data_IF_973622814075
#
_entry.id   IF_973622814075
#
_cell.length_a   1.000
_cell.length_b   1.000
_cell.length_c   1.000
_cell.angle_alpha   90.00
_cell.angle_beta   90.00
_cell.angle_gamma   90.00
#
_symmetry.space_group_name_H-M   'P 1'
#
loop_
_entity.id
_entity.type
_entity.pdbx_description
1 polymer ?
#
# COMPACT_ATOMS: atom_id res chain seq x y z
N UNK A 1 -7.89 -17.28 71.86
CA UNK A 1 -7.38 -18.91 72.23
C UNK A 1 -7.51 -20.07 71.59
N UNK A 2 -6.50 -20.92 71.95
CA UNK A 2 -5.03 -20.73 71.99
C UNK A 2 -4.08 -21.62 70.78
N UNK A 3 -3.05 -21.52 71.41
CA UNK A 3 -1.57 -22.08 70.79
C UNK A 3 -1.57 -23.86 70.89
N UNK A 4 -0.80 -24.33 70.45
CA UNK A 4 0.23 -25.61 69.81
C UNK A 4 1.24 -25.50 69.20
N UNK A 5 2.89 -24.73 69.05
CA UNK A 5 3.64 -25.62 69.95
C UNK A 5 4.34 -26.64 69.48
N UNK A 6 5.83 -26.40 69.29
CA UNK A 6 7.26 -27.38 69.23
C UNK A 6 8.32 -26.59 67.99
N UNK A 7 8.93 -25.99 68.46
CA UNK A 7 10.54 -26.46 69.00
C UNK A 7 11.58 -27.46 67.75
N UNK A 8 12.74 -26.89 67.31
CA UNK A 8 13.25 -26.08 67.67
C UNK A 8 14.51 -25.57 66.74
N UNK A 9 15.53 -25.22 66.92
CA UNK A 9 16.38 -24.39 67.48
C UNK A 9 17.20 -23.44 66.84
N UNK A 10 18.54 -23.04 67.30
CA UNK A 10 19.39 -22.28 66.95
C UNK A 10 20.66 -22.20 66.86
N UNK A 11 21.23 -21.36 65.73
CA UNK A 11 22.98 -21.41 65.87
C UNK A 11 23.62 -22.27 65.04
N UNK A 12 24.37 -21.39 64.09
CA UNK A 12 25.45 -20.63 64.24
C UNK A 12 25.89 -19.58 62.46
N UNK A 13 26.28 -18.45 62.73
CA UNK A 13 26.80 -17.43 61.67
C UNK A 13 29.00 -18.16 61.73
N UNK A 14 29.54 -18.19 61.01
CA UNK A 14 30.67 -17.14 60.95
C UNK A 14 30.57 -16.34 59.41
N UNK A 15 31.18 -14.89 59.25
CA UNK A 15 31.65 -14.27 58.32
C UNK A 15 33.28 -14.75 58.39
N UNK A 16 33.92 -14.51 57.09
CA UNK A 16 33.63 -14.42 55.93
C UNK A 16 35.30 -15.14 55.21
N UNK A 17 35.01 -15.34 53.22
CA UNK A 17 36.36 -14.71 53.26
C UNK A 17 36.08 -15.11 51.56
N UNK A 18 36.86 -14.37 50.43
CA UNK A 18 36.27 -14.11 49.49
C UNK A 18 36.82 -15.57 48.49
N UNK A 19 35.90 -15.73 47.48
CA UNK A 19 36.24 -15.97 45.76
C UNK A 19 34.97 -16.05 44.89
N UNK A 20 35.48 -15.51 43.80
CA UNK A 20 34.51 -15.31 42.98
C UNK A 20 33.79 -16.11 41.88
N UNK A 21 32.26 -16.20 42.05
CA UNK A 21 31.51 -17.01 40.88
C UNK A 21 31.05 -16.18 39.69
N UNK A 22 31.23 -16.55 38.68
CA UNK A 22 30.67 -16.27 37.78
C UNK A 22 28.82 -16.50 37.30
N UNK A 23 27.77 -16.00 37.80
CA UNK A 23 26.47 -16.27 37.38
C UNK A 23 26.12 -16.46 36.29
N UNK A 24 26.51 -17.88 35.84
CA UNK A 24 25.72 -18.13 34.80
C UNK A 24 24.85 -18.46 34.43
N UNK A 25 23.84 -17.23 34.37
CA UNK A 25 22.53 -17.61 34.23
C UNK A 25 22.19 -18.03 33.11
N UNK A 26 22.36 -19.21 32.34
CA UNK A 26 22.36 -19.98 31.13
C UNK A 26 20.43 -19.42 31.00
N UNK A 27 20.43 -18.46 29.89
CA UNK A 27 18.60 -18.49 29.15
C UNK A 27 19.04 -19.77 28.39
N UNK A 28 18.01 -20.48 29.00
CA UNK A 28 18.14 -22.18 28.09
C UNK A 28 17.24 -21.39 26.52
N UNK A 29 18.11 -21.62 25.81
CA UNK A 29 17.50 -21.56 24.43
C UNK A 29 16.50 -22.85 24.25
N UNK A 30 15.14 -21.91 24.02
CA UNK A 30 14.11 -22.95 23.84
C UNK A 30 14.45 -23.52 22.33
N UNK A 31 14.46 -24.41 22.31
CA UNK A 31 14.68 -24.74 20.46
C UNK A 31 13.61 -24.84 20.03
N UNK A 32 13.75 -23.30 18.97
CA UNK A 32 12.78 -22.53 17.77
C UNK A 32 11.85 -24.03 17.66
N UNK A 33 10.59 -23.39 17.29
CA UNK A 33 9.69 -24.13 16.66
C UNK A 33 9.84 -23.86 15.51
N UNK A 34 9.91 -25.73 14.98
CA UNK A 34 10.23 -25.90 12.99
C UNK A 34 8.88 -25.40 13.16
N UNK A 35 8.71 -24.74 11.99
CA UNK A 35 7.69 -23.66 11.49
C UNK A 35 6.49 -25.21 11.01
N UNK A 36 5.26 -24.90 11.19
CA UNK A 36 4.19 -25.97 10.12
C UNK A 36 4.21 -25.97 8.61
N UNK A 37 4.95 -24.88 7.94
CA UNK A 37 5.19 -24.93 6.82
C UNK A 37 6.61 -24.20 6.52
N UNK A 38 7.23 -24.77 5.58
CA UNK A 38 8.41 -24.35 4.78
C UNK A 38 8.55 -23.21 4.54
N UNK A 39 8.85 -21.58 5.13
CA UNK A 39 9.03 -20.06 4.72
C UNK A 39 9.25 -20.09 2.61
N UNK A 40 8.80 -19.72 2.10
CA UNK A 40 8.81 -19.32 0.89
C UNK A 40 10.39 -18.55 0.52
N UNK A 41 11.12 -19.16 -0.99
CA UNK A 41 12.32 -18.68 -0.66
C UNK A 41 12.24 -17.32 -2.02
N UNK A 42 12.12 -15.83 -1.23
CA UNK A 42 11.88 -14.74 -2.27
C UNK A 42 13.02 -14.29 -2.77
N UNK A 43 13.58 -15.47 -3.86
CA UNK A 43 14.38 -14.93 -5.03
C UNK A 43 13.65 -13.58 -5.94
N UNK A 44 15.01 -12.17 -6.05
CA UNK A 44 14.45 -11.82 -7.29
C UNK A 44 14.32 -12.50 -8.19
N UNK A 45 13.39 -12.69 -9.32
CA UNK A 45 13.15 -12.77 -10.65
C UNK A 45 13.84 -11.97 -11.74
N UNK A 46 13.82 -13.19 -13.00
CA UNK A 46 14.68 -12.61 -14.47
C UNK A 46 13.96 -12.30 -15.16
N UNK A 47 13.85 -11.23 -15.31
CA UNK A 47 13.04 -10.63 -16.57
C UNK A 47 13.10 -11.25 -17.80
N UNK A 48 12.26 -11.16 -18.85
CA UNK A 48 12.70 -11.61 -20.31
C UNK A 48 13.32 -10.67 -20.57
N UNK A 49 13.79 -11.14 -21.96
CA UNK A 49 14.67 -10.15 -22.72
C UNK A 49 14.23 -8.71 -23.40
N UNK A 50 14.52 -7.46 -23.67
CA UNK A 50 13.88 -6.43 -24.60
C UNK A 50 13.26 -6.92 -25.57
N UNK A 51 11.95 -6.53 -26.01
CA UNK A 51 10.80 -6.67 -27.52
C UNK A 51 10.04 -8.29 -26.96
N UNK A 52 10.47 -9.09 -25.74
CA UNK A 52 9.65 -10.44 -24.94
C UNK A 52 8.44 -9.39 -24.72
N UNK A 53 7.40 -10.11 -24.70
CA UNK A 53 6.01 -9.60 -24.27
C UNK A 53 5.78 -10.51 -23.00
N UNK A 54 4.81 -9.76 -21.90
CA UNK A 54 4.49 -10.47 -21.12
C UNK A 54 3.17 -10.64 -21.32
N UNK A 55 2.16 -11.43 -20.62
CA UNK A 55 0.81 -11.67 -20.48
C UNK A 55 0.24 -11.51 -19.24
N UNK A 56 -0.96 -10.59 -19.18
CA UNK A 56 -1.02 -9.60 -18.46
C UNK A 56 -2.21 -9.97 -17.57
N UNK A 57 -2.95 -9.72 -16.51
CA UNK A 57 -4.19 -10.16 -16.30
C UNK A 57 -4.71 -8.98 -15.52
N UNK A 58 -5.55 -8.45 -15.37
CA UNK A 58 -5.92 -7.25 -14.22
C UNK A 58 -7.26 -7.77 -13.19
N UNK A 59 -6.74 -8.28 -12.08
CA UNK A 59 -7.93 -9.08 -11.32
C UNK A 59 -8.73 -7.97 -10.03
N UNK A 60 -10.17 -7.69 -10.50
CA UNK A 60 -10.92 -6.60 -10.15
C UNK A 60 -12.16 -7.05 -9.43
N UNK A 61 -12.48 -6.80 -7.83
CA UNK A 61 -13.93 -7.02 -7.34
C UNK A 61 -14.95 -6.51 -8.70
N UNK A 62 -15.85 -6.29 -8.66
CA UNK A 62 -17.27 -5.54 -9.29
C UNK A 62 -18.40 -5.68 -8.15
N UNK A 63 -19.31 -4.63 -8.03
CA UNK A 63 -20.27 -4.79 -6.91
C UNK A 63 -21.12 -4.01 -7.40
N UNK A 64 -22.57 -4.14 -7.66
CA UNK A 64 -23.79 -3.15 -8.43
C UNK A 64 -23.32 -2.75 -9.92
N UNK A 65 -23.33 -1.68 -10.06
CA UNK A 65 -23.10 -0.89 -11.38
C UNK A 65 -21.76 -0.53 -11.22
N UNK A 66 -20.82 -0.89 -10.57
CA UNK A 66 -19.31 -0.38 -11.07
C UNK A 66 -19.01 -0.48 -12.37
N UNK A 67 -18.37 0.51 -12.71
CA UNK A 67 -18.31 0.38 -14.89
C UNK A 67 -16.56 -0.59 -14.54
N UNK A 68 -16.54 -1.49 -15.47
CA UNK A 68 -14.96 -2.01 -15.48
C UNK A 68 -14.83 -2.39 -17.01
N UNK A 69 -15.81 -1.52 -17.92
CA UNK A 69 -15.14 -1.94 -19.21
C UNK A 69 -14.42 -1.16 -19.77
N UNK A 70 -14.07 0.27 -19.03
CA UNK A 70 -12.53 1.05 -19.69
C UNK A 70 -11.58 -0.10 -19.69
N UNK A 71 -11.69 -1.46 -18.52
CA UNK A 71 -10.34 -2.36 -18.88
C UNK A 71 -9.91 -2.79 -20.33
N UNK A 72 -11.46 -2.55 -21.04
CA UNK A 72 -11.23 -3.28 -22.62
C UNK A 72 -11.30 -2.39 -23.62
N UNK A 73 -11.35 -0.77 -22.91
CA UNK A 73 -11.03 0.16 -24.33
C UNK A 73 -9.61 0.49 -24.13
N UNK A 74 -9.65 1.16 -22.65
CA UNK A 74 -7.88 2.00 -22.30
C UNK A 74 -6.58 1.06 -22.40
N UNK A 75 -6.76 -0.30 -21.64
CA UNK A 75 -5.76 -1.45 -21.29
C UNK A 75 -6.62 -3.16 -22.39
N UNK A 76 -6.28 -2.79 -23.67
CA UNK A 76 -6.77 -4.17 -24.65
C UNK A 76 -5.82 -5.15 -24.24
N UNK A 77 -4.38 -4.63 -23.14
CA UNK A 77 -3.65 -5.52 -23.57
C UNK A 77 -3.22 -6.12 -22.10
N UNK A 78 -4.37 -5.49 -21.36
CA UNK A 78 -4.19 -6.87 -20.07
C UNK A 78 -5.48 -7.83 -20.20
N UNK A 79 -5.49 -8.95 -19.89
CA UNK A 79 -6.69 -9.81 -19.89
C UNK A 79 -7.49 -8.94 -18.72
N UNK A 80 -8.58 -9.01 -18.63
CA UNK A 80 -9.59 -8.75 -17.28
C UNK A 80 -10.01 -10.06 -16.83
N UNK A 81 -9.94 -10.22 -15.35
CA UNK A 81 -10.38 -10.75 -14.65
C UNK A 81 -11.17 -10.52 -13.39
N UNK A 82 -12.58 -10.01 -13.88
CA UNK A 82 -13.76 -9.13 -12.95
C UNK A 82 -14.77 -10.06 -12.37
N UNK A 83 -14.03 -10.42 -11.26
CA UNK A 83 -15.49 -10.80 -10.26
C UNK A 83 -16.60 -10.14 -9.75
N UNK A 84 -17.61 -10.45 -9.96
CA UNK A 84 -19.06 -9.86 -9.64
C UNK A 84 -19.75 -10.35 -8.04
N UNK A 85 -19.22 -9.52 -7.31
CA UNK A 85 -19.51 -10.27 -5.68
C UNK A 85 -20.74 -10.51 -5.30
N UNK A 86 -21.79 -10.00 -6.16
CA UNK A 86 -22.98 -9.77 -5.52
C UNK A 86 -24.20 -10.60 -6.49
N UNK A 87 -23.71 -10.79 -7.50
CA UNK A 87 -24.12 -11.97 -8.30
C UNK A 87 -23.80 -13.33 -8.60
N UNK A 88 -24.71 -14.11 -7.29
CA UNK A 88 -24.73 -15.77 -7.90
C UNK A 88 -24.40 -16.15 -8.91
N UNK A 89 -24.48 -16.12 -10.01
CA UNK A 89 -24.71 -16.67 -11.31
C UNK A 89 -23.34 -16.06 -12.35
N UNK A 90 -23.10 -14.95 -11.64
CA UNK A 90 -22.02 -14.27 -12.54
C UNK A 90 -20.67 -15.50 -12.75
N UNK A 91 -20.08 -15.88 -14.02
CA UNK A 91 -18.89 -16.74 -14.61
C UNK A 91 -17.59 -16.54 -13.41
N UNK A 92 -17.30 -15.37 -13.07
CA UNK A 92 -16.10 -15.14 -11.80
C UNK A 92 -16.99 -14.95 -10.72
N UNK A 93 -17.05 -15.71 -10.00
CA UNK A 93 -17.44 -15.24 -8.32
C UNK A 93 -17.25 -15.83 -7.20
N UNK A 94 -16.98 -14.91 -6.16
CA UNK A 94 -16.00 -15.43 -5.30
C UNK A 94 -16.81 -16.71 -4.08
N UNK A 95 -15.92 -17.32 -3.44
CA UNK A 95 -17.10 -18.59 -2.74
C UNK A 95 -18.04 -17.76 -1.52
N UNK A 96 -17.62 -16.52 -1.55
CA UNK A 96 -19.15 -15.78 -0.19
C UNK A 96 -18.32 -13.88 -0.30
N UNK A 97 -19.21 -13.36 -0.63
CA UNK A 97 -18.66 -12.04 -0.58
C UNK A 97 -18.37 -12.01 0.94
N UNK A 98 -17.22 -11.52 1.55
CA UNK A 98 -16.68 -11.01 2.61
C UNK A 98 -15.22 -10.84 2.89
N UNK A 99 -15.01 -9.88 3.31
CA UNK A 99 -13.77 -9.21 3.61
C UNK A 99 -13.45 -8.19 1.75
N UNK A 100 -14.18 -8.08 1.67
CA UNK A 100 -13.93 -7.19 0.57
C UNK A 100 -13.19 -7.44 -0.75
N UNK A 101 -12.12 -6.67 -1.29
CA UNK A 101 -11.30 -7.46 -2.27
C UNK A 101 -10.74 -8.55 -2.44
N UNK A 102 -10.22 -8.90 -1.29
CA UNK A 102 -9.43 -9.77 0.08
C UNK A 102 -10.15 -11.63 -0.83
N UNK A 103 -11.21 -11.46 -1.17
CA UNK A 103 -11.69 -13.33 -1.23
C UNK A 103 -12.01 -13.30 -2.75
N UNK A 104 -12.36 -12.20 -3.32
CA UNK A 104 -11.71 -12.06 -5.19
C UNK A 104 -10.46 -12.31 -5.08
N UNK A 105 -9.30 -11.55 -4.64
CA UNK A 105 -8.07 -11.60 -4.83
C UNK A 105 -7.65 -12.95 -4.31
N UNK A 106 -7.39 -13.79 -3.36
CA UNK A 106 -7.24 -15.11 -2.83
C UNK A 106 -7.98 -16.38 -3.90
N UNK A 107 -9.37 -16.04 -4.43
CA UNK A 107 -9.59 -17.16 -5.35
C UNK A 107 -9.50 -17.06 -6.33
N UNK A 108 -8.98 -15.61 -6.76
CA UNK A 108 -8.35 -15.86 -8.37
C UNK A 108 -6.75 -16.49 -8.53
N UNK A 109 -6.43 -16.16 -7.45
CA UNK A 109 -4.73 -16.57 -7.07
C UNK A 109 -5.23 -18.29 -7.30
N UNK A 110 -5.98 -19.02 -6.09
CA UNK A 110 -6.73 -20.57 -5.68
C UNK A 110 -6.72 -20.79 -7.19
N UNK A 111 -7.64 -20.35 -8.02
CA UNK A 111 -8.42 -20.89 -9.07
C UNK A 111 -7.22 -20.99 -10.21
N UNK A 112 -6.82 -20.06 -10.36
CA UNK A 112 -6.13 -19.87 -11.47
C UNK A 112 -4.49 -20.43 -10.94
N UNK A 113 -3.76 -21.12 -9.80
CA UNK A 113 -2.90 -20.85 -9.22
C UNK A 113 -1.56 -22.09 -10.84
N UNK A 114 -2.49 -22.85 -11.24
CA UNK A 114 -1.51 -23.52 -11.92
C UNK A 114 -1.68 -23.48 -13.52
N UNK A 115 -1.97 -22.00 -14.14
CA UNK A 115 -2.41 -21.08 -15.14
C UNK A 115 -2.16 -19.87 -15.21
N UNK A 116 -1.94 -19.34 -14.25
CA UNK A 116 -1.37 -17.60 -14.04
C UNK A 116 -0.30 -17.14 -15.39
N UNK A 117 -0.83 -16.16 -15.68
CA UNK A 117 -0.37 -15.36 -16.46
C UNK A 117 1.46 -14.71 -16.08
N UNK A 118 1.96 -13.69 -16.41
CA UNK A 118 3.70 -13.87 -16.40
C UNK A 118 3.12 -12.79 -15.67
N UNK A 119 2.27 -11.18 -15.40
CA UNK A 119 1.94 -10.52 -14.44
C UNK A 119 0.52 -10.33 -14.41
N UNK A 120 0.36 -10.29 -12.81
CA UNK A 120 -0.97 -9.71 -12.34
C UNK A 120 -1.13 -8.83 -11.45
N UNK A 121 -2.13 -8.37 -11.92
CA UNK A 121 -2.55 -7.21 -11.04
C UNK A 121 -3.72 -7.00 -10.30
N UNK A 122 -3.95 -6.40 -9.08
CA UNK A 122 -4.92 -6.39 -8.07
C UNK A 122 -5.45 -5.12 -7.97
N UNK A 123 -6.92 -4.84 -8.20
CA UNK A 123 -6.81 -3.50 -7.78
C UNK A 123 -8.28 -3.24 -8.27
N UNK A 124 -8.97 -2.06 -7.24
CA UNK A 124 -10.21 -1.54 -7.60
C UNK A 124 -10.90 -1.64 -8.57
N UNK A 125 -12.66 -1.39 -8.95
CA UNK A 125 -12.95 -1.23 -10.04
C UNK A 125 -12.73 -0.15 -10.51
N UNK A 126 -12.29 1.18 -10.13
CA UNK A 126 -12.61 2.59 -10.79
C UNK A 126 -11.28 2.97 -11.28
N UNK A 127 -11.70 3.43 -12.62
CA UNK A 127 -10.68 3.85 -13.30
C UNK A 127 -10.18 5.25 -12.43
N UNK A 128 -11.06 5.78 -12.28
CA UNK A 128 -10.46 7.42 -11.79
C UNK A 128 -10.55 7.24 -10.34
N UNK A 129 -9.91 7.45 -9.13
CA UNK A 129 -10.38 7.29 -7.78
C UNK A 129 -8.90 8.02 -6.84
N UNK A 130 -9.41 8.41 -5.87
CA UNK A 130 -8.29 9.09 -4.63
C UNK A 130 -6.60 8.41 -4.60
N UNK A 131 -7.18 6.97 -4.36
CA UNK A 131 -6.50 5.90 -4.26
C UNK A 131 -5.01 5.42 -5.06
N UNK A 132 -5.43 6.14 -6.45
CA UNK A 132 -4.48 6.19 -7.76
C UNK A 132 -3.49 7.05 -7.95
N UNK A 133 -2.53 6.94 -7.92
CA UNK A 133 -0.91 7.93 -7.55
C UNK A 133 -1.50 9.53 -8.72
N UNK A 134 -1.28 10.47 -7.82
CA UNK A 134 -1.87 12.20 -8.27
C UNK A 134 -1.02 12.44 -9.57
N UNK A 135 0.34 12.06 -9.58
CA UNK A 135 0.99 12.32 -11.12
C UNK A 135 0.34 11.53 -12.55
N UNK A 136 -0.20 10.19 -12.41
CA UNK A 136 -1.01 9.98 -13.58
C UNK A 136 -2.60 10.71 -13.28
N UNK A 137 -2.98 11.58 -12.77
CA UNK A 137 -4.58 12.15 -12.45
C UNK A 137 -5.44 11.59 -12.18
N UNK A 138 -4.91 10.36 -10.95
CA UNK A 138 -5.91 9.57 -10.48
C UNK A 138 -6.40 8.59 -11.40
N UNK A 139 -5.47 8.03 -12.70
CA UNK A 139 -6.11 7.33 -13.82
C UNK A 139 -5.52 6.13 -13.79
N UNK A 140 -6.19 5.02 -13.54
CA UNK A 140 -5.81 3.39 -13.05
C UNK A 140 -5.08 3.05 -14.87
N UNK A 141 -5.65 3.27 -15.31
CA UNK A 141 -5.18 2.67 -17.12
C UNK A 141 -4.01 2.99 -17.52
N UNK A 142 -3.68 4.98 -17.17
CA UNK A 142 -2.45 5.37 -17.21
C UNK A 142 -1.29 4.70 -16.52
N UNK A 143 -1.89 4.32 -15.22
CA UNK A 143 -0.94 3.64 -14.02
C UNK A 143 -0.61 2.51 -14.74
N UNK A 144 -1.56 1.22 -15.39
CA UNK A 144 -1.35 0.24 -15.72
C UNK A 144 -0.60 0.22 -17.40
N UNK A 145 -0.70 0.96 -18.14
CA UNK A 145 0.07 1.58 -19.36
C UNK A 145 1.36 1.48 -19.22
N UNK A 146 1.56 2.18 -18.13
CA UNK A 146 3.06 2.65 -18.27
C UNK A 146 3.83 1.36 -17.15
N UNK A 147 3.03 0.98 -16.37
CA UNK A 147 3.71 0.14 -15.13
C UNK A 147 4.36 -1.45 -15.83
N UNK A 148 6.20 -0.75 -15.45
CA UNK A 148 7.02 -1.94 -16.01
C UNK A 148 6.92 -3.26 -15.65
N UNK A 149 6.72 -4.17 -16.53
CA UNK A 149 6.68 -5.25 -16.13
C UNK A 149 7.79 -6.11 -15.26
N UNK A 150 9.18 -5.63 -16.38
CA UNK A 150 10.68 -5.94 -15.55
C UNK A 150 10.77 -5.86 -14.01
N UNK A 151 10.26 -4.00 -13.31
CA UNK A 151 10.51 -4.37 -12.25
C UNK A 151 9.74 -5.36 -11.14
N UNK A 152 8.51 -5.22 -11.78
CA UNK A 152 7.28 -6.79 -11.17
C UNK A 152 8.09 -7.71 -10.86
N UNK A 153 8.80 -8.53 -12.05
CA UNK A 153 9.78 -9.76 -12.08
C UNK A 153 10.77 -9.33 -11.14
N UNK A 154 11.72 -8.68 -11.21
CA UNK A 154 13.01 -8.08 -10.45
C UNK A 154 12.32 -8.29 -9.32
N UNK A 155 11.39 -7.69 -8.47
CA UNK A 155 10.74 -7.39 -6.97
C UNK A 155 10.21 -8.85 -6.41
N UNK A 156 9.68 -9.26 -7.37
CA UNK A 156 8.26 -10.31 -7.20
C UNK A 156 6.93 -9.85 -6.76
N UNK A 157 7.17 -8.34 -6.25
CA UNK A 157 5.79 -7.59 -5.73
C UNK A 157 6.31 -6.22 -5.91
N UNK A 158 5.20 -5.43 -6.29
CA UNK A 158 5.23 -3.81 -6.41
C UNK A 158 3.82 -3.57 -5.93
N UNK A 159 3.50 -2.92 -5.16
CA UNK A 159 2.54 -2.06 -4.51
C UNK A 159 2.55 -0.91 -5.66
N UNK A 160 1.07 -0.90 -6.01
CA UNK A 160 0.37 0.13 -7.51
C UNK A 160 0.91 1.51 -6.99
N UNK A 161 0.64 2.12 -6.01
CA UNK A 161 0.51 3.26 -5.51
C UNK A 161 2.16 3.34 -4.83
N UNK A 162 2.93 4.47 -5.72
CA UNK A 162 3.85 4.77 -4.98
C UNK A 162 4.27 5.99 -3.90
N UNK A 163 2.71 6.70 -3.86
CA UNK A 163 2.91 7.77 -2.99
C UNK A 163 2.65 7.25 -1.44
N UNK A 164 3.76 7.44 -0.41
CA UNK A 164 3.76 7.07 0.76
C UNK A 164 2.34 7.87 1.60
N UNK A 165 1.68 8.47 1.53
CA UNK A 165 0.86 8.70 2.79
C UNK A 165 -0.70 8.16 1.92
N UNK A 166 -1.76 7.42 2.83
CA UNK A 166 -1.48 6.72 4.36
C UNK A 166 -0.41 5.56 4.06
N UNK A 167 0.25 4.71 4.82
CA UNK A 167 1.06 3.64 4.88
C UNK A 167 2.09 3.34 5.31
N UNK A 168 3.07 4.70 4.91
CA UNK A 168 4.40 4.78 4.96
C UNK A 168 4.95 6.05 5.80
N UNK A 169 6.60 5.65 5.86
CA UNK A 169 6.90 5.05 6.57
C UNK A 169 6.67 4.03 7.78
N UNK A 170 5.94 4.28 8.18
CA UNK A 170 5.56 3.70 9.81
C UNK A 170 3.58 3.55 10.31
N UNK A 171 3.23 2.79 10.05
CA UNK A 171 1.88 2.81 10.00
C UNK A 171 1.21 2.41 11.21
N UNK A 172 0.95 0.73 10.96
CA UNK A 172 0.43 -0.07 11.47
C UNK A 172 1.07 -0.94 13.02
N UNK A 173 0.79 -0.89 14.50
CA UNK A 173 1.47 -1.22 15.61
C UNK A 173 1.09 -2.12 16.12
N UNK A 174 0.86 -3.31 15.37
CA UNK A 174 0.18 -4.41 16.29
C UNK A 174 0.07 -4.50 17.95
N UNK A 175 0.91 -3.95 18.39
CA UNK A 175 1.06 -3.65 19.79
C UNK A 175 -0.28 -2.50 20.17
N UNK A 176 -0.52 -1.67 19.78
CA UNK A 176 -1.33 -0.79 19.97
C UNK A 176 -2.72 -1.02 20.74
N UNK A 177 -3.39 -0.22 22.02
CA UNK A 177 -4.42 -0.94 22.60
C UNK A 177 -5.44 -0.05 22.68
N UNK A 178 -5.33 1.37 22.35
CA UNK A 178 -6.13 2.40 22.01
C UNK A 178 -6.49 2.64 20.69
N UNK A 179 -7.57 2.70 20.26
CA UNK A 179 -8.58 2.96 19.26
C UNK A 179 -8.26 4.22 18.03
N UNK A 180 -8.15 4.22 17.30
CA UNK A 180 -7.39 5.37 16.51
C UNK A 180 -8.80 5.45 15.32
N UNK A 181 -9.64 6.28 14.88
CA UNK A 181 -10.55 6.49 14.41
C UNK A 181 -10.16 6.37 12.78
N UNK A 182 -8.66 6.45 12.14
CA UNK A 182 -7.66 6.65 11.57
C UNK A 182 -7.69 5.22 10.86
N UNK A 183 -7.15 3.95 11.93
CA UNK A 183 -6.86 2.50 11.81
C UNK A 183 -7.69 1.76 12.57
N UNK A 184 -8.88 1.74 12.55
CA UNK A 184 -9.77 0.89 12.95
C UNK A 184 -9.52 -0.65 13.53
N UNK A 185 -8.56 -0.88 12.18
CA UNK A 185 -8.26 -2.38 12.25
C UNK A 185 -6.81 -2.32 13.47
N UNK A 186 -6.25 -1.97 13.88
CA UNK A 186 -4.58 -1.32 14.72
C UNK A 186 -4.73 -2.65 16.13
N UNK A 187 -5.73 -2.10 16.67
CA UNK A 187 -5.90 -2.91 17.97
C UNK A 187 -6.33 -4.23 17.68
N UNK A 188 -6.70 -4.81 16.06
CA UNK A 188 -7.20 -6.47 15.96
C UNK A 188 -5.83 -6.79 15.59
N UNK A 189 -4.98 -6.50 15.26
CA UNK A 189 -3.70 -7.11 14.35
C UNK A 189 -2.95 -8.02 15.56
N UNK A 190 -2.30 -7.78 16.24
CA UNK A 190 -1.49 -8.40 17.19
C UNK A 190 -2.88 -10.03 17.02
N UNK A 191 -4.08 -10.41 17.23
CA UNK A 191 -4.32 -11.29 17.38
C UNK A 191 -4.91 -11.98 15.77
N UNK A 192 -5.41 -10.96 15.13
CA UNK A 192 -5.19 -11.52 13.38
C UNK A 192 -3.88 -12.29 13.37
N UNK A 193 -3.00 -11.55 13.20
CA UNK A 193 -1.45 -12.11 13.17
C UNK A 193 -1.38 -13.33 13.75
N UNK A 194 -1.33 -13.39 14.65
CA UNK A 194 -1.35 -14.89 15.09
C UNK A 194 -2.37 -16.09 15.17
N UNK A 195 -3.59 -15.54 13.89
CA UNK A 195 -4.31 -16.57 13.62
C UNK A 195 -3.56 -16.52 11.74
N UNK A 196 -3.21 -15.92 11.03
CA UNK A 196 -3.04 -15.93 9.93
C UNK A 196 -1.36 -16.12 9.43
N UNK A 197 -0.23 -15.91 10.38
CA UNK A 197 0.81 -16.10 10.87
C UNK A 197 1.42 -16.64 11.75
N UNK A 198 0.94 -18.12 12.47
CA UNK A 198 1.16 -18.74 13.49
C UNK A 198 2.19 -19.09 13.90
N UNK A 199 3.33 -19.18 12.72
CA UNK A 199 4.52 -19.66 13.02
C UNK A 199 5.77 -18.37 13.03
N UNK A 200 5.12 -16.75 12.85
CA UNK A 200 6.13 -15.55 13.24
C UNK A 200 5.41 -14.75 13.95
N UNK A 201 6.83 -14.00 14.36
CA UNK A 201 6.64 -12.98 15.46
C UNK A 201 5.61 -11.56 14.98
N UNK A 202 5.02 -11.64 15.88
CA UNK A 202 4.27 -10.50 15.96
C UNK A 202 5.02 -8.80 15.62
N UNK A 203 5.26 -8.27 14.14
CA UNK A 203 5.74 -7.40 14.37
C UNK A 203 5.82 -6.05 15.22
N UNK A 204 6.44 -5.33 15.03
CA UNK A 204 6.46 -3.77 15.95
C UNK A 204 5.74 -3.04 15.27
N UNK A 205 6.15 -2.80 13.57
CA UNK A 205 5.25 -2.02 12.63
C UNK A 205 4.68 -2.92 11.39
N UNK A 206 4.38 -2.41 10.86
CA UNK A 206 3.59 -3.01 9.67
C UNK A 206 3.33 -1.88 8.85
N UNK A 207 4.17 -1.33 7.61
CA UNK A 207 4.50 -0.54 6.68
C UNK A 207 4.47 -0.43 5.34
N UNK A 208 3.08 -0.05 4.08
CA UNK A 208 3.45 0.03 2.86
C UNK A 208 2.08 0.65 1.84
N UNK A 209 2.56 1.87 1.12
CA UNK A 209 1.76 2.72 0.62
C UNK A 209 0.14 1.15 0.78
N UNK A 210 -0.96 2.76 0.67
CA UNK A 210 -1.91 2.30 1.26
C UNK A 210 -2.54 0.98 -0.14
N UNK A 211 -4.25 0.75 0.50
CA UNK A 211 -5.39 0.56 -0.38
C UNK A 211 -5.32 -0.47 -1.00
N UNK A 212 -4.24 -1.93 -0.63
CA UNK A 212 -4.24 -2.75 -1.74
C UNK A 212 -4.64 -3.11 -3.25
N UNK A 213 -3.87 -2.29 -3.15
CA UNK A 213 -3.70 -2.17 -5.02
C UNK A 213 -2.08 -2.68 -5.34
N UNK A 214 -1.95 -4.04 -5.88
CA UNK A 214 -0.64 -4.29 -6.25
C UNK A 214 -0.51 -5.18 -7.29
N UNK A 215 0.94 -5.30 -7.71
CA UNK A 215 1.25 -6.18 -9.08
C UNK A 215 2.18 -7.34 -8.67
N UNK A 216 2.04 -8.28 -8.88
CA UNK A 216 3.48 -9.56 -8.46
C UNK A 216 3.74 -10.36 -10.32
N UNK A 217 4.62 -10.73 -10.08
CA UNK A 217 5.11 -11.87 -11.12
C UNK A 217 4.09 -13.53 -10.61
N UNK A 218 4.35 -14.05 -12.16
CA UNK A 218 4.25 -15.66 -12.00
C UNK A 218 5.05 -16.12 -10.61
N UNK A 219 6.05 -15.85 -11.01
CA UNK A 219 6.95 -16.57 -10.05
C UNK A 219 7.16 -16.58 -8.46
N UNK A 220 6.77 -15.50 -8.22
CA UNK A 220 6.45 -15.11 -6.81
C UNK A 220 5.29 -15.51 -6.01
N UNK A 221 3.85 -15.85 -7.32
CA UNK A 221 2.67 -16.38 -6.40
C UNK A 221 3.58 -18.08 -6.12
N UNK A 222 4.50 -18.52 -7.20
CA UNK A 222 4.43 -20.02 -7.11
C UNK A 222 5.62 -20.27 -6.53
N UNK A 223 6.12 -19.07 -5.67
CA UNK A 223 7.26 -19.45 -4.61
C UNK A 223 6.26 -19.66 -3.36
N UNK A 224 5.06 -19.37 -3.53
CA UNK A 224 3.97 -19.75 -2.26
C UNK A 224 3.06 -20.93 -2.32
N UNK A 225 3.34 -21.88 -1.50
CA UNK A 225 2.55 -22.97 -1.45
C UNK A 225 1.18 -22.60 -1.62
N UNK A 226 0.02 -23.28 -3.21
CA UNK A 226 -1.38 -22.97 -3.24
C UNK A 226 -2.06 -23.52 -2.20
N UNK A 227 -1.48 -24.26 -0.94
CA UNK A 227 -2.35 -24.38 0.38
C UNK A 227 -2.09 -23.59 1.05
N UNK A 228 -1.62 -22.47 1.11
CA UNK A 228 -1.22 -21.64 1.93
C UNK A 228 -2.24 -19.79 1.65
N UNK A 229 -2.61 -19.76 0.12
CA UNK A 229 -3.22 -18.87 -0.44
C UNK A 229 -4.78 -19.61 -0.29
N UNK A 230 -4.75 -21.02 0.32
CA UNK A 230 -6.18 -21.41 0.80
C UNK A 230 -6.25 -21.42 2.20
N UNK A 231 -5.51 -21.46 2.98
CA UNK A 231 -5.48 -21.00 4.42
C UNK A 231 -5.84 -19.95 4.75
N UNK A 232 -5.23 -18.88 4.26
CA UNK A 232 -5.62 -17.20 3.96
C UNK A 232 -7.10 -17.60 4.07
N UNK A 233 -7.89 -17.71 2.37
CA UNK A 233 -9.11 -17.43 1.90
C UNK A 233 -10.19 -18.07 3.15
N UNK A 234 -9.53 -19.45 3.79
CA UNK A 234 -10.01 -19.95 4.87
C UNK A 234 -10.57 -19.25 6.41
N UNK A 235 -9.70 -18.34 6.53
CA UNK A 235 -9.24 -17.21 7.38
C UNK A 235 -10.38 -16.18 7.00
N UNK A 236 -10.31 -15.24 5.72
CA UNK A 236 -11.55 -14.22 5.86
C UNK A 236 -12.47 -15.07 6.02
N UNK A 237 -13.53 -16.32 5.29
CA UNK A 237 -14.69 -16.76 5.51
C UNK A 237 -14.81 -17.47 6.86
N UNK A 238 -13.84 -17.39 8.17
CA UNK A 238 -14.29 -18.24 9.19
C UNK A 238 -14.52 -17.04 10.30
N UNK A 239 -13.40 -15.89 9.86
CA UNK A 239 -13.31 -14.91 10.79
C UNK A 239 -14.39 -14.15 11.00
N UNK A 240 -14.79 -13.98 12.94
CA UNK A 240 -15.95 -13.18 13.24
C UNK A 240 -15.72 -11.72 13.03
N UNK A 241 -14.98 -11.58 12.65
CA UNK A 241 -14.67 -10.06 12.20
C UNK A 241 -15.70 -9.60 11.04
N UNK A 242 -16.02 -8.20 11.02
CA UNK A 242 -16.86 -7.64 10.11
C UNK A 242 -15.89 -7.48 8.36
N UNK A 243 -16.57 -7.20 7.88
CA UNK A 243 -15.98 -7.29 6.54
C UNK A 243 -14.95 -5.96 5.97
N UNK A 244 -15.55 -5.28 6.55
CA UNK A 244 -14.40 -3.80 6.58
C UNK A 244 -13.65 -4.19 7.29
N UNK A 245 -13.30 -4.67 8.91
CA UNK A 245 -12.15 -4.81 10.06
C UNK A 245 -11.61 -6.38 9.06
N UNK A 246 -11.91 -6.73 8.77
CA UNK A 246 -11.18 -8.40 7.57
C UNK A 246 -10.73 -7.56 7.00
N UNK A 247 -11.11 -7.06 5.92
CA UNK A 247 -10.47 -6.12 4.78
C UNK A 247 -9.17 -5.40 5.28
N UNK A 248 -9.31 -4.22 5.79
CA UNK A 248 -8.83 -3.39 6.44
C UNK A 248 -7.23 -4.07 7.16
N UNK A 249 -7.45 -4.95 7.57
CA UNK A 249 -6.30 -5.81 8.27
C UNK A 249 -5.16 -6.31 6.84
N UNK A 250 -6.20 -6.71 5.88
CA UNK A 250 -5.43 -7.68 4.58
C UNK A 250 -4.88 -6.38 3.88
N UNK A 251 -5.35 -4.98 3.82
CA UNK A 251 -4.81 -4.14 3.06
C UNK A 251 -2.89 -3.91 3.19
N UNK A 252 -2.66 -4.25 4.65
CA UNK A 252 -1.15 -4.04 4.87
C UNK A 252 -0.64 -5.56 5.15
N UNK A 253 -1.04 -6.62 4.56
CA UNK A 253 -0.41 -8.05 4.42
C UNK A 253 -0.24 -8.26 3.39
N UNK A 254 -0.49 -7.53 2.19
CA UNK A 254 -0.02 -8.36 1.06
C UNK A 254 1.38 -8.32 0.55
N UNK A 255 1.83 -7.22 1.34
CA UNK A 255 3.40 -7.06 1.02
C UNK A 255 4.16 -7.99 1.95
N UNK A 256 3.80 -8.50 3.27
CA UNK A 256 4.41 -9.63 4.28
C UNK A 256 4.22 -11.12 3.17
N UNK A 257 3.27 -11.29 2.59
CA UNK A 257 2.98 -12.36 1.64
C UNK A 257 3.79 -12.39 0.66
N UNK A 258 3.95 -11.57 0.00
CA UNK A 258 4.37 -11.50 -1.49
C UNK A 258 6.19 -11.10 -1.05
N UNK A 259 6.54 -10.76 0.07
CA UNK A 259 8.30 -10.34 0.17
C UNK A 259 8.67 -10.88 1.42
N UNK A 260 7.65 -11.27 2.60
CA UNK A 260 8.23 -11.89 3.88
C UNK A 260 8.85 -10.45 4.33
N UNK A 261 8.59 -9.55 4.18
CA UNK A 261 9.07 -7.95 4.77
C UNK A 261 7.67 -6.97 5.55
N UNK A 262 7.67 -6.70 6.66
CA UNK A 262 6.94 -6.14 7.78
C UNK A 262 6.84 -4.81 6.90
N UNK A 263 7.97 -4.13 6.36
CA UNK A 263 8.02 -2.31 5.95
C UNK A 263 8.49 -2.67 4.75
N UNK A 264 7.64 -2.20 3.21
CA UNK A 264 8.06 -2.17 1.99
C UNK A 264 7.78 -0.80 1.69
N UNK A 265 8.66 0.41 2.43
CA UNK A 265 8.21 1.57 1.38
C UNK A 265 9.61 1.88 0.47
N UNK A 266 9.72 1.99 -0.86
CA UNK A 266 10.20 2.25 -1.59
C UNK A 266 10.38 3.83 -1.89
N UNK A 267 11.12 4.29 -1.85
CA UNK A 267 11.31 5.67 -1.89
C UNK A 267 10.88 6.23 -3.28
N UNK A 268 9.61 7.25 -3.37
CA UNK A 268 8.67 7.15 -3.75
C UNK A 268 9.33 7.33 -5.07
N UNK A 269 10.58 8.61 -5.40
CA UNK A 269 11.05 8.69 -7.01
C UNK A 269 11.54 7.67 -7.20
N UNK A 270 11.94 6.51 -7.13
CA UNK A 270 12.63 4.92 -7.58
C UNK A 270 11.50 4.38 -7.95
N UNK A 271 9.93 4.23 -6.72
CA UNK A 271 9.00 3.39 -7.71
C UNK A 271 8.35 4.61 -8.44
N UNK A 272 8.32 5.38 -8.85
CA UNK A 272 8.00 6.22 -10.42
C UNK A 272 9.01 5.81 -11.34
N UNK A 273 9.93 6.01 -10.96
CA UNK A 273 11.36 5.83 -12.25
C UNK A 273 11.48 4.65 -12.72
N UNK A 274 11.92 3.64 -11.49
CA UNK A 274 12.01 2.26 -12.28
C UNK A 274 10.51 1.30 -12.84
N UNK A 275 9.12 1.84 -11.78
CA UNK A 275 7.94 1.03 -11.86
C UNK A 275 7.02 1.66 -13.15
N UNK A 276 7.35 3.02 -13.67
CA UNK A 276 6.40 3.76 -14.01
C UNK A 276 7.28 4.45 -15.43
N UNK A 277 8.36 4.59 -15.67
CA UNK A 277 8.97 4.55 -16.33
C UNK A 277 9.58 6.74 -16.29
N UNK A 278 9.09 7.04 -14.81
CA UNK A 278 9.26 8.86 -14.62
C UNK A 278 10.31 8.94 -13.41
N UNK A 279 11.68 9.53 -13.86
CA UNK A 279 12.74 9.26 -13.21
C UNK A 279 13.48 10.98 -13.17
N UNK A 280 12.79 11.07 -12.15
CA UNK A 280 13.11 12.93 -11.48
C UNK A 280 14.69 13.35 -11.40
N UNK A 281 15.55 12.78 -11.48
CA UNK A 281 16.72 12.44 -11.90
C UNK A 281 17.85 12.53 -10.64
N UNK A 282 16.81 12.15 -9.29
CA UNK A 282 17.34 12.44 -8.38
C UNK A 282 16.39 12.36 -7.27
N UNK A 283 16.63 12.22 -5.80
CA UNK A 283 15.52 12.94 -4.44
C UNK A 283 15.58 14.46 -4.38
N UNK A 284 16.06 14.92 -4.49
CA UNK A 284 16.08 16.28 -4.91
C UNK A 284 15.23 17.09 -5.62
N UNK A 285 15.36 16.51 -7.24
CA UNK A 285 14.38 17.17 -8.01
C UNK A 285 12.83 16.84 -7.67
N UNK A 286 12.57 15.49 -7.24
CA UNK A 286 11.65 14.83 -6.69
C UNK A 286 11.02 15.59 -5.14
N UNK A 287 11.71 15.74 -4.41
CA UNK A 287 11.16 16.61 -3.04
C UNK A 287 10.64 18.23 -3.70
N UNK A 288 11.40 19.01 -4.96
CA UNK A 288 11.52 19.98 -5.35
C UNK A 288 9.72 19.84 -6.50
N UNK A 289 9.63 18.91 -7.03
CA UNK A 289 8.43 18.44 -7.48
C UNK A 289 7.07 18.45 -6.85
N UNK A 290 7.47 17.76 -5.25
CA UNK A 290 6.16 17.30 -4.46
C UNK A 290 5.92 18.86 -3.27
N UNK A 291 7.50 20.28 -3.86
CA UNK A 291 7.09 21.26 -2.92
C UNK A 291 6.08 22.28 -4.01
N UNK A 292 6.40 22.50 -4.85
CA UNK A 292 5.46 22.70 -6.33
C UNK A 292 4.34 22.29 -6.44
N UNK A 293 3.81 21.03 -6.10
CA UNK A 293 2.64 20.15 -5.99
C UNK A 293 1.63 20.97 -4.62
N UNK A 294 2.34 20.58 -3.72
CA UNK A 294 2.02 21.26 -2.52
C UNK A 294 1.06 22.96 -2.63
N UNK A 295 2.50 23.49 -2.81
CA UNK A 295 2.57 24.63 -2.95
C UNK A 295 1.01 25.21 -4.34
N UNK A 296 0.49 24.44 -5.40
CA UNK A 296 -0.13 24.32 -6.47
C UNK A 296 -1.71 23.92 -5.30
N UNK A 297 -1.68 23.12 -5.03
CA UNK A 297 -2.79 22.59 -3.77
C UNK A 297 -3.58 23.37 -2.72
N UNK A 298 -2.49 24.49 -2.23
CA UNK A 298 -2.14 25.21 -1.31
C UNK A 298 -2.89 26.74 -2.16
N UNK A 299 -2.34 27.11 -3.05
CA UNK A 299 -3.18 28.37 -4.02
C UNK A 299 -4.58 28.10 -4.72
N UNK A 300 -5.07 26.56 -4.71
CA UNK A 300 -6.07 26.21 -5.28
C UNK A 300 -7.14 26.36 -3.96
N UNK A 301 -6.93 25.70 -2.96
CA UNK A 301 -7.62 26.09 -1.78
C UNK A 301 -7.69 27.57 -1.43
N UNK A 302 -7.05 28.28 -1.27
CA UNK A 302 -7.25 29.74 -1.35
C UNK A 302 -7.93 30.45 -2.21
N UNK A 303 -7.85 29.56 -3.73
CA UNK A 303 -9.14 30.67 -4.50
C UNK A 303 -10.53 29.95 -4.35
N UNK A 304 -10.53 28.70 -4.13
CA UNK A 304 -11.80 28.05 -3.89
C UNK A 304 -12.79 28.53 -3.09
N UNK A 305 -11.46 28.89 -1.90
CA UNK A 305 -12.37 29.85 -0.26
C UNK A 305 -12.67 31.17 -0.76
N UNK A 306 -11.67 31.67 -1.68
CA UNK A 306 -11.89 33.13 -2.23
C UNK A 306 -13.45 33.37 -2.73
N UNK A 307 -13.49 32.02 -3.82
CA UNK A 307 -14.36 31.99 -4.63
C UNK A 307 -15.79 31.92 -3.91
N UNK A 308 -15.70 31.28 -3.33
CA UNK A 308 -16.92 30.68 -1.71
C UNK A 308 -17.45 31.82 -1.24
N UNK A 309 -16.29 32.83 -0.44
CA UNK A 309 -16.62 33.90 0.22
C UNK A 309 -17.10 35.00 -0.63
N UNK A 310 -16.71 35.06 -2.12
CA UNK A 310 -17.59 36.42 -2.66
C UNK A 310 -18.96 35.83 -3.61
N UNK A 311 -19.00 34.06 -3.50
CA UNK A 311 -20.77 33.91 -4.32
C UNK A 311 -21.53 33.86 -2.78
N UNK A 312 -20.84 33.84 -1.45
CA UNK A 312 -21.62 34.08 -0.50
C UNK A 312 -22.37 35.42 -0.23
N UNK A 313 -21.09 36.80 -0.64
CA UNK A 313 -21.66 37.65 -0.53
C UNK A 313 -22.69 38.22 -1.86
N UNK A 314 -22.73 37.78 -2.74
CA UNK A 314 -23.62 37.62 -3.81
C UNK A 314 -24.87 37.48 -3.52
N UNK A 315 -25.23 36.23 -3.07
CA UNK A 315 -26.43 35.99 -2.52
C UNK A 315 -26.90 36.61 -1.55
N UNK A 316 -26.29 37.00 -1.04
CA UNK A 316 -26.55 37.80 0.65
C UNK A 316 -26.97 39.37 -0.02
N UNK A 317 -26.71 39.79 -1.40
CA UNK A 317 -26.78 40.78 -2.10
C UNK A 317 -27.94 40.94 -2.74
N UNK A 318 -28.89 39.98 -3.53
CA UNK A 318 -29.20 39.45 -4.18
C UNK A 318 -30.68 39.57 -3.87
N UNK A 319 -30.33 38.17 -2.08
CA UNK A 319 -31.88 38.15 -1.34
C UNK A 319 -32.17 39.67 -0.45
N UNK A 320 -31.18 40.57 -0.51
CA UNK A 320 -31.44 41.58 0.31
C UNK A 320 -31.41 41.86 1.75
N UNK A 321 -30.76 40.72 2.50
CA UNK A 321 -30.42 40.71 3.49
C UNK A 321 -28.68 40.89 4.16
N UNK A 322 -27.80 41.53 3.27
CA UNK A 322 -27.10 42.39 3.45
C UNK A 322 -27.63 43.89 4.46
N UNK A 323 -27.00 44.21 5.40
CA UNK A 323 -27.17 44.97 6.10
C UNK A 323 -26.06 45.25 7.32
N UNK A 324 -26.19 46.59 8.10
CA UNK A 324 -25.40 47.54 8.77
C UNK A 324 -24.30 46.17 10.07
N UNK A 325 -24.92 45.10 10.15
CA UNK A 325 -25.24 44.27 11.32
C UNK A 325 -24.73 42.76 10.70
N UNK A 326 -24.22 42.51 9.05
CA UNK A 326 -23.88 41.81 8.92
C UNK A 326 -22.12 41.65 8.88
N UNK A 327 -21.71 40.88 9.53
CA UNK A 327 -20.24 40.65 9.97
C UNK A 327 -19.82 40.01 8.67
N UNK A 328 -19.37 40.75 7.17
CA UNK A 328 -18.92 39.76 6.10
C UNK A 328 -17.49 40.33 5.98
N UNK A 329 -16.67 39.37 5.68
CA UNK A 329 -15.36 39.54 5.64
C UNK A 329 -15.92 40.04 3.70
N UNK A 330 -15.34 41.17 3.24
CA UNK A 330 -15.01 41.53 1.60
C UNK A 330 -13.94 40.63 1.09
N UNK A 331 -13.95 39.72 0.57
CA UNK A 331 -12.24 39.24 0.13
C UNK A 331 -12.28 40.17 -0.97
N UNK A 332 -10.19 40.56 -0.49
CA UNK A 332 -9.74 41.69 -1.60
C UNK A 332 -10.04 41.31 -3.27
N UNK A 333 -10.66 42.58 -3.79
CA UNK A 333 -10.42 42.33 -5.17
C UNK A 333 -9.52 42.14 -6.57
N UNK A 334 -9.43 41.40 -6.89
CA UNK A 334 -8.62 40.78 -7.64
C UNK A 334 -7.66 39.99 -7.71
N UNK A 335 -7.76 39.67 -6.45
CA UNK A 335 -6.96 38.48 -5.47
C UNK A 335 -7.16 36.93 -6.25
N UNK A 336 -8.28 36.51 -6.72
CA UNK A 336 -8.32 35.70 -8.05
C UNK A 336 -7.93 35.39 -8.90
N UNK A 337 -7.56 37.00 -10.02
CA UNK A 337 -6.61 36.51 -10.56
C UNK A 337 -5.63 35.96 -10.27
N UNK A 338 -4.84 37.04 -8.98
CA UNK A 338 -3.63 36.89 -9.09
C UNK A 338 -3.40 35.52 -8.58
N UNK A 339 -3.92 34.70 -7.35
CA UNK A 339 -3.73 32.99 -7.43
C UNK A 339 -3.77 32.29 -9.09
N UNK A 340 -4.81 32.38 -9.71
CA UNK A 340 -5.19 31.74 -11.08
C UNK A 340 -3.79 31.76 -11.83
N UNK A 341 -3.31 33.06 -11.41
CA UNK A 341 -2.03 33.42 -12.81
C UNK A 341 -0.95 32.35 -11.64
N UNK A 342 -0.55 32.32 -10.29
CA UNK A 342 0.22 31.42 -9.60
C UNK A 342 -0.21 30.48 -9.70
N UNK A 343 -1.05 29.55 -9.79
CA UNK A 343 -1.88 28.19 -9.92
C UNK A 343 -0.87 28.47 -11.55
N UNK A 344 -1.47 28.97 -12.25
CA UNK A 344 -1.00 28.60 -14.11
C UNK A 344 0.97 28.36 -14.14
N UNK A 345 1.56 29.53 -13.16
CA UNK A 345 2.69 29.18 -13.19
C UNK A 345 3.31 28.26 -12.58
N UNK A 346 2.90 27.37 -11.53
CA UNK A 346 3.40 26.36 -10.84
C UNK A 346 3.13 25.17 -12.23
N UNK A 347 2.04 25.28 -12.08
CA UNK A 347 1.16 23.87 -12.94
C UNK A 347 2.17 23.63 -14.21
N UNK A 348 2.83 24.55 -15.32
CA UNK A 348 3.30 24.77 -16.42
C UNK A 348 4.83 24.41 -15.79
N UNK A 349 5.54 24.52 -14.54
CA UNK A 349 6.71 23.98 -13.93
C UNK A 349 6.68 22.45 -13.97
N UNK A 350 5.62 21.96 -13.00
CA UNK A 350 5.21 20.82 -12.84
C UNK A 350 4.97 20.42 -13.82
N UNK A 351 4.64 20.23 -14.76
CA UNK A 351 4.81 19.99 -16.15
C UNK A 351 5.22 19.77 -16.89
N UNK A 352 6.47 20.56 -16.69
CA UNK A 352 7.78 20.51 -17.51
C UNK A 352 8.93 19.63 -16.60
N UNK A 353 8.70 19.38 -15.29
CA UNK A 353 9.48 18.19 -14.70
C UNK A 353 8.85 17.27 -15.60
N UNK A 354 7.64 16.53 -15.37
CA UNK A 354 7.30 15.73 -15.41
C UNK A 354 6.95 14.70 -17.20
N UNK A 355 7.37 16.09 -18.04
CA UNK A 355 7.48 15.97 -19.19
C UNK A 355 9.13 15.15 -19.35
N UNK A 356 9.98 16.61 -18.80
CA UNK A 356 11.32 15.77 -18.63
C UNK A 356 11.74 14.19 -18.22
N UNK A 357 11.27 14.24 -16.66
CA UNK A 357 11.41 13.14 -15.78
C UNK A 357 10.69 11.57 -16.74
N UNK A 358 9.58 11.71 -17.42
CA UNK A 358 9.15 10.59 -18.70
C UNK A 358 9.89 10.60 -19.58
N UNK A 359 10.49 11.79 -20.54
CA UNK A 359 11.82 11.45 -21.41
C UNK A 359 12.79 10.80 -20.63
N UNK A 360 13.51 11.36 -19.47
CA UNK A 360 15.15 10.19 -18.24
C UNK A 360 14.27 9.16 -18.30
N UNK A 361 13.10 9.01 -17.85
CA UNK A 361 12.44 7.30 -17.44
C UNK A 361 12.12 6.94 -19.28
N UNK A 362 12.84 7.22 -20.29
CA UNK A 362 12.41 6.20 -21.54
C UNK A 362 13.80 5.61 -21.39
N UNK A 363 15.36 5.82 -20.85
CA UNK A 363 16.11 5.38 -21.14
C UNK A 363 16.54 4.47 -19.70
N UNK A 364 16.76 2.85 -20.02
CA UNK A 364 17.50 1.65 -18.94
C UNK A 364 17.85 1.95 -18.49
N UNK A 365 19.21 3.39 -18.70
CA UNK A 365 20.63 3.42 -17.69
C UNK A 365 20.02 4.22 -16.90
N UNK A 366 19.10 5.45 -17.01
CA UNK A 366 18.84 6.39 -16.25
C UNK A 366 17.33 5.53 -15.18
N UNK A 367 16.59 4.77 -15.60
CA UNK A 367 16.07 3.94 -14.50
C UNK A 367 17.28 2.97 -13.98
N UNK A 368 18.12 2.32 -14.21
CA UNK A 368 18.85 1.70 -13.25
C UNK A 368 19.49 2.60 -12.54
N UNK A 369 20.13 3.25 -12.46
CA UNK A 369 20.95 4.85 -12.07
C UNK A 369 20.23 5.49 -11.13
N UNK A 370 18.97 5.83 -11.04
CA UNK A 370 18.21 5.99 -10.04
C UNK A 370 17.76 5.35 -9.14
N UNK A 371 17.51 4.09 -9.48
CA UNK A 371 16.96 3.10 -8.70
C UNK A 371 18.12 2.46 -7.93
N UNK A 372 19.37 2.72 -7.66
CA UNK A 372 20.77 2.20 -7.82
C UNK A 372 21.10 0.84 -8.14
N UNK A 373 20.84 0.47 -9.15
CA UNK A 373 21.37 -0.91 -9.76
C UNK A 373 22.42 -1.05 -10.57
N UNK A 374 22.88 -1.86 -11.22
CA UNK A 374 24.02 -2.10 -12.35
C UNK A 374 22.75 -2.16 -13.65
N UNK A 375 23.37 -1.70 -14.15
CA UNK A 375 22.78 -1.63 -15.89
C UNK A 375 23.85 -2.80 -16.60
N UNK A 376 23.15 -3.62 -17.23
CA UNK A 376 23.81 -4.20 -18.39
C UNK A 376 23.31 -4.22 -20.08
N UNK A 377 23.51 -4.51 -20.52
CA UNK A 377 23.69 -4.27 -22.06
C UNK A 377 22.86 -5.33 -22.19
N UNK A 378 21.98 -4.98 -23.22
CA UNK A 378 20.35 -6.59 -23.12
C UNK A 378 19.47 -5.83 -21.82
N UNK A 379 20.30 -5.33 -20.83
CA UNK A 379 18.88 -4.74 -19.45
C UNK A 379 17.55 -4.28 -20.49
N UNK A 380 16.18 -4.42 -20.36
CA UNK A 380 15.26 -4.09 -20.72
C UNK A 380 14.28 -2.66 -20.13
N UNK A 381 13.24 -2.72 -20.54
CA UNK A 381 12.41 -1.74 -19.51
C UNK A 381 12.54 -1.85 -18.10
#
# INVERSE_FOLDING_TARGET
MPQVVGLGDLVATPYPTASGYVNGSGVVDKPSREPYAPRPHYAPGVPKPPGSTYTKTLVVPQAGEEDTEWIKLEIPEWQPAVYVVDDLSAPLHPPKNKGHEVIVYLSYIIDHYDKLPDIIAFMHSHQFAWHNDEIFNGNAAEMLQRLNPARVVRQGFMNLRCTWAPGCPDWLHPGTLEEDEHKQEETMLARSWGEIFPDDPIPDVLAQPCCAQFVVSRERILAIPKARFVYYRDWILRTELSDYISGRIWEYLWHVVFTGENVVCPKEHICYCDGYGICFGGEEEYDEFRRLRSEKGELEEDLKFWRGEAEAIEIERLVGTLGEQSHISVPDPGRDTELEQLILEKERTIDDMLRNATKRGEDPRARALEAGRLWKEGDGF
#
